data_IF_071831631292
#
_entry.id   IF_071831631292
#
_cell.length_a   1.000
_cell.length_b   1.000
_cell.length_c   1.000
_cell.angle_alpha   90.00
_cell.angle_beta   90.00
_cell.angle_gamma   90.00
#
_symmetry.space_group_name_H-M   'P 1'
#
loop_
_entity.id
_entity.type
_entity.pdbx_description
1 polymer ?
#
# COMPACT_ATOMS: atom_id res chain seq x y z
N UNK A 1 -8.34 -10.62 -10.31
CA UNK A 1 -7.23 -10.52 -11.16
C UNK A 1 -7.24 -9.28 -12.23
N UNK A 2 -8.56 -9.77 -13.38
CA UNK A 2 -8.89 -9.03 -14.41
C UNK A 2 -8.76 -7.53 -13.79
N UNK A 3 -9.46 -7.14 -13.56
CA UNK A 3 -9.02 -5.65 -13.02
C UNK A 3 -8.49 -5.00 -12.52
N UNK A 4 -7.60 -5.55 -11.77
CA UNK A 4 -6.32 -5.12 -11.00
C UNK A 4 -5.07 -5.13 -12.18
N UNK A 5 -5.05 -6.22 -12.98
CA UNK A 5 -4.52 -5.73 -14.03
C UNK A 5 -4.86 -4.33 -14.65
N UNK A 6 -5.92 -4.87 -15.32
CA UNK A 6 -6.35 -3.53 -15.97
C UNK A 6 -6.33 -1.85 -15.32
N UNK A 7 -6.29 -1.98 -14.19
CA UNK A 7 -5.84 -0.46 -13.31
C UNK A 7 -4.59 -0.41 -13.50
N UNK A 8 -3.77 -1.26 -13.03
CA UNK A 8 -1.92 -1.41 -13.72
C UNK A 8 -1.67 -0.85 -14.82
N UNK A 9 -2.51 -1.36 -15.99
CA UNK A 9 -2.00 -1.36 -17.29
C UNK A 9 -2.70 0.39 -18.08
N UNK A 10 -3.81 0.66 -17.40
CA UNK A 10 -4.73 1.74 -18.45
C UNK A 10 -5.02 2.98 -17.34
N UNK A 11 -5.14 2.38 -15.58
CA UNK A 11 -4.63 4.12 -15.03
C UNK A 11 -3.76 4.62 -15.03
N UNK A 12 -3.93 5.81 -15.30
CA UNK A 12 -2.80 7.19 -14.96
C UNK A 12 -2.71 7.57 -13.37
N UNK A 13 -1.57 6.35 -12.84
CA UNK A 13 -1.13 6.42 -11.30
C UNK A 13 -0.70 7.52 -11.21
N UNK A 14 -0.44 8.61 -12.08
CA UNK A 14 -0.18 10.30 -11.73
C UNK A 14 -1.43 11.09 -11.25
N UNK A 15 -2.08 10.37 -11.79
CA UNK A 15 -4.03 11.17 -11.39
C UNK A 15 -4.96 10.58 -10.09
N UNK A 16 -4.24 9.97 -9.23
CA UNK A 16 -4.14 8.98 -8.04
C UNK A 16 -4.28 10.19 -7.01
N UNK A 17 -5.23 10.59 -6.16
CA UNK A 17 -5.16 10.80 -5.11
C UNK A 17 -4.04 9.69 -4.17
N UNK A 18 -3.47 10.28 -2.89
CA UNK A 18 -1.74 9.99 -2.57
C UNK A 18 -2.51 8.37 -2.18
N UNK A 19 -3.89 8.79 -1.43
CA UNK A 19 -4.29 7.25 -0.65
C UNK A 19 -4.72 6.10 -1.68
N UNK A 20 -4.54 6.77 -3.07
CA UNK A 20 -5.13 5.44 -4.13
C UNK A 20 -4.12 4.44 -4.03
N UNK A 21 -2.62 4.57 -4.27
CA UNK A 21 -2.11 3.65 -3.99
C UNK A 21 -1.69 2.32 -2.69
N UNK A 22 -2.00 3.37 -1.79
CA UNK A 22 -2.32 2.08 -0.71
C UNK A 22 -3.23 1.46 -0.63
N UNK A 23 -4.72 1.80 -1.55
CA UNK A 23 -5.62 0.70 -1.96
C UNK A 23 -5.12 -0.44 -2.46
N UNK A 24 -4.10 0.01 -3.63
CA UNK A 24 -3.97 -0.45 -4.85
C UNK A 24 -3.53 -1.90 -3.98
N UNK A 25 -1.90 -1.34 -2.94
CA UNK A 25 -0.94 -2.02 -2.12
C UNK A 25 -1.82 -2.99 -1.09
N UNK A 26 -3.34 -2.82 -0.72
CA UNK A 26 -3.99 -3.40 0.07
C UNK A 26 -4.55 -4.51 -0.71
N UNK A 27 -4.92 -4.15 -1.94
CA UNK A 27 -5.82 -5.30 -2.56
C UNK A 27 -4.64 -6.21 -3.69
N UNK A 28 -3.56 -5.85 -3.37
CA UNK A 28 -2.28 -6.72 -4.41
C UNK A 28 -1.93 -7.94 -3.56
N UNK A 29 -1.57 -7.91 -2.62
CA UNK A 29 -1.10 -9.44 -1.55
C UNK A 29 -3.11 -10.21 -1.46
N UNK A 30 -3.99 -10.00 -1.62
CA UNK A 30 -5.42 -10.96 -2.01
C UNK A 30 -5.20 -11.05 -3.39
N UNK A 31 -4.79 -11.07 -3.79
CA UNK A 31 -4.35 -11.62 -5.61
C UNK A 31 -3.13 -12.13 -5.63
N UNK A 32 -2.55 -12.64 -4.88
CA UNK A 32 -1.41 -13.22 -4.51
C UNK A 32 -0.02 -12.82 -5.21
N UNK A 33 0.06 -11.54 -4.91
CA UNK A 33 0.88 -10.57 -5.50
C UNK A 33 1.38 -9.36 -4.62
N UNK A 34 2.30 -10.38 -3.87
CA UNK A 34 2.55 -9.07 -2.50
C UNK A 34 3.86 -8.20 -3.10
N UNK A 35 4.67 -8.63 -3.99
CA UNK A 35 5.52 -7.95 -4.81
C UNK A 35 5.08 -6.34 -5.71
N UNK A 36 3.88 -6.20 -6.25
CA UNK A 36 3.22 -5.65 -6.65
C UNK A 36 2.88 -4.46 -5.32
N UNK A 37 2.04 -4.96 -4.33
CA UNK A 37 1.93 -4.44 -3.21
C UNK A 37 2.59 -3.15 -2.82
N UNK A 38 4.27 -3.58 -2.53
CA UNK A 38 5.47 -2.84 -2.04
C UNK A 38 5.68 -2.02 -2.86
N UNK A 39 5.86 -2.23 -4.53
CA UNK A 39 5.63 -1.70 -5.59
C UNK A 39 5.38 -0.25 -5.72
N UNK A 40 3.71 -0.34 -5.17
CA UNK A 40 2.51 0.40 -5.13
C UNK A 40 3.49 1.52 -4.06
N UNK A 41 4.01 1.38 -2.81
CA UNK A 41 3.95 1.89 -1.86
C UNK A 41 5.48 2.35 -1.87
N UNK A 42 6.48 1.94 -2.37
CA UNK A 42 7.37 2.71 -3.28
C UNK A 42 7.12 3.43 -4.66
N UNK A 43 5.77 3.60 -5.05
CA UNK A 43 6.07 4.51 -6.30
C UNK A 43 6.19 6.17 -6.05
N UNK A 44 7.32 6.43 -7.24
CA UNK A 44 7.52 8.01 -6.89
C UNK A 44 6.52 8.81 -6.44
N UNK A 45 5.20 8.66 -7.00
CA UNK A 45 4.27 10.07 -6.06
C UNK A 45 3.77 9.54 -4.86
N UNK A 46 4.62 8.75 -4.15
CA UNK A 46 3.74 7.88 -3.00
C UNK A 46 4.74 8.83 -1.61
N UNK A 47 4.91 9.91 -2.07
CA UNK A 47 6.05 10.90 -1.15
C UNK A 47 5.58 11.41 0.13
N UNK A 48 7.14 11.56 1.15
CA UNK A 48 7.29 11.78 1.97
C UNK A 48 8.00 13.20 2.30
N UNK A 49 7.79 14.07 3.13
CA UNK A 49 9.12 15.01 3.29
C UNK A 49 9.96 14.47 4.27
N UNK A 50 11.08 15.38 4.57
CA UNK A 50 12.25 14.90 5.45
C UNK A 50 11.47 15.24 7.01
N UNK A 51 10.25 15.29 7.32
CA UNK A 51 9.77 15.06 8.48
C UNK A 51 8.77 13.92 8.45
N UNK A 52 8.45 13.18 7.61
CA UNK A 52 7.69 12.29 7.22
C UNK A 52 6.33 12.26 6.68
N UNK A 53 6.00 14.17 6.73
CA UNK A 53 4.77 14.56 6.22
C UNK A 53 4.16 13.78 4.98
N UNK A 54 3.09 13.46 4.24
CA UNK A 54 3.25 13.27 3.09
C UNK A 54 2.42 14.47 2.31
N UNK A 55 3.71 14.62 0.92
CA UNK A 55 3.04 15.17 0.21
C UNK A 55 2.23 15.41 -0.14
N UNK A 56 1.34 16.17 -0.78
CA UNK A 56 0.30 16.92 -1.36
C UNK A 56 0.69 16.64 -2.77
N UNK A 57 0.22 16.30 -3.96
CA UNK A 57 0.10 16.33 -5.39
C UNK A 57 -0.25 17.26 -5.90
N UNK A 58 -0.74 17.72 -7.43
CA UNK A 58 -1.31 18.85 -7.74
C UNK A 58 -2.67 18.60 -7.58
N UNK A 59 -3.45 17.76 -6.90
CA UNK A 59 -4.52 17.33 -6.68
C UNK A 59 -5.03 17.70 -5.21
N UNK A 60 -4.34 17.81 -4.00
CA UNK A 60 -4.41 17.89 -2.77
C UNK A 60 -3.28 18.43 -2.27
N UNK A 61 -3.49 19.28 -1.56
CA UNK A 61 -2.56 20.52 -0.47
C UNK A 61 -2.26 19.44 0.46
N UNK A 62 -0.70 20.00 0.76
CA UNK A 62 0.19 19.37 1.72
C UNK A 62 -0.34 20.05 3.12
N UNK A 63 -0.41 18.84 4.47
CA UNK A 63 -0.41 17.52 4.18
C UNK A 63 -1.82 16.84 4.41
N UNK A 64 -1.61 15.99 3.44
CA UNK A 64 -2.75 15.13 2.76
C UNK A 64 -2.25 13.91 3.76
N UNK A 65 -3.36 13.99 5.22
CA UNK A 65 -3.05 12.96 5.70
C UNK A 65 -3.53 11.26 5.96
N UNK A 66 -4.45 11.21 5.02
CA UNK A 66 -5.19 10.08 4.53
C UNK A 66 -3.92 8.96 3.86
N UNK A 67 -3.04 9.88 3.17
CA UNK A 67 -1.84 8.66 2.91
C UNK A 67 -1.00 8.12 3.91
N UNK A 68 -0.73 8.80 5.13
CA UNK A 68 -0.15 8.02 6.40
C UNK A 68 -0.73 7.16 6.85
N UNK A 69 -2.43 7.32 6.67
CA UNK A 69 -2.99 6.23 7.53
C UNK A 69 -3.34 5.35 6.58
N UNK A 70 -3.33 5.53 5.63
CA UNK A 70 -3.79 4.16 4.64
C UNK A 70 -2.30 3.61 4.36
N UNK A 71 -0.88 4.56 4.29
CA UNK A 71 0.24 3.17 4.37
C UNK A 71 0.41 2.33 5.69
N UNK A 72 -0.29 2.97 7.21
CA UNK A 72 0.08 2.40 8.18
C UNK A 72 -1.40 0.95 8.17
N UNK A 73 -1.81 1.58 7.75
CA UNK A 73 -2.96 0.05 7.32
C UNK A 73 -2.76 -1.02 6.48
N UNK A 74 -1.97 -0.70 5.23
CA UNK A 74 -1.48 -1.53 4.03
C UNK A 74 -0.08 -2.02 4.84
N UNK A 75 0.72 -1.66 5.50
CA UNK A 75 1.91 -2.01 6.05
C UNK A 75 1.15 -3.32 7.77
N UNK A 76 -0.29 -2.78 8.01
CA UNK A 76 -0.39 -3.57 8.90
C UNK A 76 -1.03 -4.92 8.51
N UNK A 77 -1.77 -5.42 6.87
CA UNK A 77 -2.60 -5.81 6.40
C UNK A 77 -1.37 -6.85 5.80
N UNK A 78 -0.34 -6.29 5.37
CA UNK A 78 1.42 -6.99 4.94
C UNK A 78 1.78 -8.05 5.96
N UNK A 79 1.63 -7.05 7.00
CA UNK A 79 2.26 -7.89 8.30
C UNK A 79 1.25 -8.57 9.40
N UNK A 80 -0.40 -8.52 9.31
CA UNK A 80 -1.25 -9.07 10.39
C UNK A 80 -1.99 -9.79 10.07
N UNK A 81 -2.02 -9.77 8.25
CA UNK A 81 -3.32 -10.39 7.06
C UNK A 81 -4.81 -9.67 7.02
N UNK A 82 -5.81 -10.08 6.60
CA UNK A 82 -7.27 -9.83 7.14
C UNK A 82 -7.60 -11.38 7.40
N UNK A 83 -9.02 -10.77 7.72
CA UNK A 83 -9.91 -12.10 8.52
C UNK A 83 -9.80 -13.42 7.39
N UNK A 84 -9.94 -13.03 5.65
CA UNK A 84 -9.67 -14.79 5.33
C UNK A 84 -8.54 -15.09 5.31
N UNK A 85 -7.43 -14.36 5.54
CA UNK A 85 -5.73 -14.71 5.27
C UNK A 85 -5.29 -14.07 6.72
N UNK A 86 -5.14 -14.64 7.45
CA UNK A 86 -4.44 -14.01 8.28
C UNK A 86 -2.96 -14.12 8.44
N UNK A 87 -1.85 -13.89 9.02
CA UNK A 87 -0.56 -14.16 9.35
C UNK A 87 0.21 -13.34 7.95
N UNK A 88 1.57 -13.27 8.16
CA UNK A 88 2.63 -12.17 7.36
C UNK A 88 2.62 -12.73 5.81
N UNK A 89 2.44 -11.47 5.08
CA UNK A 89 2.31 -11.55 3.44
C UNK A 89 3.33 -11.16 2.47
N UNK A 90 4.30 -11.45 3.33
CA UNK A 90 5.58 -10.35 2.68
C UNK A 90 6.11 -10.60 1.52
N UNK A 91 7.18 -9.86 0.22
CA UNK A 91 7.30 -10.56 -1.01
C UNK A 91 8.32 -11.26 -0.72
N UNK A 92 8.51 -11.91 -2.04
CA UNK A 92 9.55 -13.11 -1.63
C UNK A 92 11.08 -12.32 -1.48
N UNK A 93 12.15 -13.31 -1.13
CA UNK A 93 13.13 -12.77 -0.44
C UNK A 93 13.57 -12.21 0.42
N UNK A 94 12.17 -11.60 1.53
CA UNK A 94 12.03 -10.96 2.65
C UNK A 94 12.10 -12.08 3.63
N UNK A 95 13.01 -12.92 3.69
CA UNK A 95 13.16 -14.10 4.77
C UNK A 95 13.54 -13.27 6.07
N UNK A 96 12.78 -13.55 7.56
CA UNK A 96 13.63 -13.26 8.69
C UNK A 96 12.63 -12.30 8.91
N UNK A 97 11.84 -11.76 8.05
CA UNK A 97 10.86 -10.53 8.79
C UNK A 97 10.02 -10.77 10.18
N UNK A 98 10.52 -9.92 11.20
CA UNK A 98 9.41 -10.31 11.95
C UNK A 98 8.14 -8.78 12.54
N UNK A 99 7.39 -9.46 12.84
CA UNK A 99 6.20 -8.37 12.91
C UNK A 99 5.58 -8.73 14.24
N UNK A 100 5.05 -8.23 15.32
CA UNK A 100 4.33 -8.88 16.51
C UNK A 100 3.18 -7.95 16.89
N UNK A 101 2.44 -8.28 17.35
CA UNK A 101 1.42 -7.66 17.79
C UNK A 101 0.45 -7.50 16.60
N UNK A 102 0.38 -7.30 15.48
CA UNK A 102 -0.66 -6.78 14.57
C UNK A 102 -2.07 -7.84 14.62
N UNK A 103 -2.83 -7.66 14.65
CA UNK A 103 -3.88 -7.59 14.66
C UNK A 103 -4.36 -8.14 13.00
N UNK A 104 -5.29 -9.25 12.23
CA UNK A 104 -5.63 -8.67 11.12
C UNK A 104 -6.56 -7.15 10.96
N UNK A 105 -6.02 -6.92 9.82
CA UNK A 105 -6.67 -5.96 9.63
C UNK A 105 -8.24 -6.03 8.39
N UNK A 106 -8.95 -5.32 9.27
CA UNK A 106 -10.48 -6.26 7.81
C UNK A 106 -10.78 -6.95 7.68
#
# INVERSE_FOLDING_TARGET
>A
KKTAEYIERYWALKGLYGWGLSMLAMNAPRLGDTEQAVEYLLHPIFQFDNAGYPVGESRVPTHYFPNSAWLLLAVAMVAGGWDESEGKHFREGWEGVEADEFVPAM
#
